data_IF_071888944091
#
_entry.id   IF_071888944091
#
_cell.length_a   1.000
_cell.length_b   1.000
_cell.length_c   1.000
_cell.angle_alpha   90.00
_cell.angle_beta   90.00
_cell.angle_gamma   90.00
#
_symmetry.space_group_name_H-M   'P 1'
#
loop_
_entity.id
_entity.type
_entity.pdbx_description
1 polymer ?
#
# COMPACT_ATOMS: atom_id res chain seq x y z
N UNK A 1 63.51 27.11 -2.53
CA UNK A 1 62.59 27.64 -2.17
C UNK A 1 60.79 27.47 -2.41
N UNK A 2 60.39 26.85 -1.53
CA UNK A 2 59.22 25.94 -1.77
C UNK A 2 58.33 26.94 -1.35
N UNK A 3 56.87 27.18 -2.26
CA UNK A 3 56.13 28.09 -2.34
C UNK A 3 54.88 27.05 -1.57
N UNK A 4 54.20 27.47 -0.46
CA UNK A 4 53.49 26.66 -0.23
C UNK A 4 52.08 27.38 -0.76
N UNK A 5 50.79 27.06 -1.12
CA UNK A 5 49.87 26.85 -1.49
C UNK A 5 48.18 27.13 -0.41
N UNK A 6 47.99 28.21 -0.46
CA UNK A 6 46.78 28.42 0.44
C UNK A 6 45.68 27.32 -0.08
N UNK A 7 44.79 27.16 0.68
CA UNK A 7 43.53 26.11 0.23
C UNK A 7 42.52 27.77 -0.28
N UNK A 8 42.48 27.29 -1.58
CA UNK A 8 41.28 28.26 -2.05
C UNK A 8 40.06 27.54 -1.61
N UNK A 9 38.94 27.99 -0.52
CA UNK A 9 37.65 27.93 -0.14
C UNK A 9 36.85 27.65 -1.32
N UNK A 10 36.01 27.03 -0.76
CA UNK A 10 35.12 26.32 -2.48
C UNK A 10 33.18 27.26 -2.26
N UNK A 11 33.85 28.17 -3.08
CA UNK A 11 32.23 29.27 -3.62
C UNK A 11 31.04 28.75 -2.72
N UNK A 12 30.91 27.21 -3.11
CA UNK A 12 29.57 26.48 -2.39
C UNK A 12 29.58 26.06 -1.18
N UNK A 13 30.65 26.05 -0.15
CA UNK A 13 29.87 25.95 1.35
C UNK A 13 30.11 27.26 1.64
N UNK A 14 30.68 28.84 1.07
CA UNK A 14 30.20 30.06 1.65
C UNK A 14 28.31 30.24 1.89
N UNK A 15 27.91 29.59 -0.06
CA UNK A 15 26.83 29.81 0.00
C UNK A 15 25.83 28.70 0.79
N UNK A 16 26.27 27.97 0.80
CA UNK A 16 25.74 26.75 2.15
C UNK A 16 25.96 27.08 3.73
N UNK A 17 26.71 28.09 4.12
CA UNK A 17 27.03 28.56 5.73
C UNK A 17 26.25 29.43 5.56
N UNK A 18 25.83 30.54 4.82
CA UNK A 18 24.94 31.92 3.95
C UNK A 18 23.50 31.14 4.62
N UNK A 19 22.91 29.86 4.17
CA UNK A 19 21.45 29.66 4.21
C UNK A 19 21.78 29.12 5.67
N UNK A 20 22.26 28.35 5.83
CA UNK A 20 22.17 27.88 6.97
C UNK A 20 22.18 29.03 8.50
N UNK A 21 22.88 30.05 7.78
CA UNK A 21 22.74 31.14 8.88
C UNK A 21 21.18 32.09 8.68
N UNK A 22 20.97 31.98 7.78
CA UNK A 22 19.63 32.59 7.64
C UNK A 22 18.51 31.96 7.80
N UNK A 23 18.45 30.33 7.58
CA UNK A 23 17.53 29.72 8.67
C UNK A 23 17.57 29.67 10.30
N UNK A 24 18.80 29.33 10.87
CA UNK A 24 18.84 29.87 12.19
C UNK A 24 17.96 31.31 12.80
N UNK A 25 18.32 31.99 11.96
CA UNK A 25 17.97 33.88 11.91
C UNK A 25 16.35 33.67 11.97
N UNK A 26 15.66 33.05 10.73
CA UNK A 26 14.41 32.88 10.67
C UNK A 26 13.70 32.17 11.83
N UNK A 27 14.09 30.86 12.87
CA UNK A 27 13.44 30.62 13.59
C UNK A 27 13.52 31.24 15.41
N UNK A 28 13.97 32.25 14.79
CA UNK A 28 14.18 33.51 16.12
C UNK A 28 12.83 34.18 16.41
N UNK A 29 11.92 34.31 15.78
CA UNK A 29 11.10 35.15 15.21
C UNK A 29 9.91 35.19 15.01
N UNK A 30 9.18 34.01 15.30
CA UNK A 30 7.91 32.95 15.60
C UNK A 30 7.83 32.62 16.87
N UNK A 31 6.84 33.82 17.81
CA UNK A 31 6.27 32.90 19.16
C UNK A 31 6.74 32.69 20.16
N UNK A 32 7.55 33.82 21.06
CA UNK A 32 7.11 34.00 22.52
C UNK A 32 6.85 34.87 22.87
N UNK A 33 5.71 35.65 23.39
CA UNK A 33 5.80 36.78 24.17
C UNK A 33 5.90 36.17 25.72
N UNK A 34 7.15 36.77 26.25
CA UNK A 34 7.27 36.71 27.54
C UNK A 34 6.97 38.22 28.35
N UNK A 35 5.83 38.13 28.73
CA UNK A 35 5.26 39.22 29.71
C UNK A 35 6.34 38.59 31.26
N UNK A 36 7.03 39.70 31.85
CA UNK A 36 7.79 39.28 33.20
C UNK A 36 7.84 38.42 34.08
N UNK A 37 9.10 37.93 33.78
CA UNK A 37 9.84 37.13 34.48
C UNK A 37 10.47 37.79 35.70
N UNK A 38 10.49 37.32 36.55
CA UNK A 38 11.55 37.99 37.93
C UNK A 38 12.81 37.63 37.79
N UNK A 39 13.35 39.22 37.73
CA UNK A 39 15.09 39.12 37.90
C UNK A 39 15.52 37.85 38.82
N UNK A 40 15.32 37.34 39.45
CA UNK A 40 15.84 36.24 40.20
C UNK A 40 15.24 35.23 39.61
N UNK A 41 14.57 34.35 39.39
CA UNK A 41 14.25 33.63 38.23
C UNK A 41 15.18 33.59 36.80
N UNK A 42 15.63 34.59 36.13
CA UNK A 42 16.13 34.25 34.95
C UNK A 42 17.91 34.29 35.54
N UNK A 43 18.50 34.66 36.62
CA UNK A 43 19.63 34.33 37.20
C UNK A 43 19.55 32.59 37.56
N UNK A 44 18.49 31.92 38.34
CA UNK A 44 18.73 30.74 38.69
C UNK A 44 18.57 29.98 37.14
N UNK A 45 18.01 30.46 36.24
CA UNK A 45 18.25 29.24 34.73
C UNK A 45 19.23 29.30 34.16
N UNK A 46 19.83 30.91 34.53
CA UNK A 46 21.15 31.21 33.81
C UNK A 46 22.38 30.63 34.65
N UNK A 47 22.41 30.03 36.06
CA UNK A 47 23.14 29.58 36.88
C UNK A 47 22.88 28.02 36.45
N UNK A 48 22.18 27.21 36.37
CA UNK A 48 21.62 25.82 35.75
C UNK A 48 22.76 25.66 34.38
N UNK A 49 22.30 27.01 33.07
CA UNK A 49 22.90 26.73 32.33
C UNK A 49 24.22 26.84 32.48
N UNK A 50 24.97 27.05 33.08
CA UNK A 50 26.70 27.63 33.22
C UNK A 50 27.11 26.42 33.95
N UNK A 51 26.45 25.26 34.77
CA UNK A 51 26.93 24.37 35.54
C UNK A 51 26.28 23.19 34.48
N UNK A 52 25.93 22.75 33.43
CA UNK A 52 26.04 22.26 32.39
C UNK A 52 27.10 21.22 31.71
N UNK A 53 27.84 21.22 32.20
CA UNK A 53 29.00 20.18 31.21
C UNK A 53 28.23 19.00 30.49
N UNK A 54 27.60 19.47 29.20
CA UNK A 54 27.20 18.83 28.47
C UNK A 54 28.18 17.20 28.73
N UNK A 55 27.71 16.40 29.06
CA UNK A 55 28.33 15.38 28.66
C UNK A 55 27.50 14.97 27.23
N UNK A 56 28.34 15.27 25.71
CA UNK A 56 27.93 15.08 24.29
C UNK A 56 27.67 13.33 24.60
N UNK A 57 26.53 13.28 24.78
CA UNK A 57 26.65 11.53 24.41
C UNK A 57 26.22 11.98 22.86
N UNK A 58 27.41 11.03 22.06
CA UNK A 58 27.08 11.23 20.72
C UNK A 58 25.95 11.17 20.01
N UNK A 59 25.28 11.78 18.90
CA UNK A 59 23.97 11.94 18.60
C UNK A 59 24.53 10.74 17.69
N UNK A 60 24.15 9.51 17.59
CA UNK A 60 24.13 8.29 17.05
C UNK A 60 23.21 8.54 15.53
N UNK A 61 24.45 9.24 14.78
CA UNK A 61 23.81 9.24 13.84
C UNK A 61 22.67 8.57 13.41
N UNK A 62 21.54 8.40 13.36
CA UNK A 62 20.53 7.43 12.55
C UNK A 62 20.93 7.60 11.22
N UNK A 63 21.33 6.56 10.76
CA UNK A 63 21.92 6.74 9.28
C UNK A 63 20.67 6.78 8.70
N UNK A 64 21.01 8.19 8.09
CA UNK A 64 20.08 8.31 6.87
C UNK A 64 20.61 7.34 5.61
N UNK A 65 19.73 6.42 5.69
CA UNK A 65 20.32 5.26 4.58
C UNK A 65 20.04 6.45 3.49
N UNK A 66 20.99 6.58 3.06
CA UNK A 66 21.11 7.36 1.53
C UNK A 66 20.48 5.94 0.88
N UNK A 67 19.30 6.48 -0.03
CA UNK A 67 18.45 5.37 -1.14
C UNK A 67 19.45 5.49 -2.31
N UNK A 68 20.18 3.64 -1.99
CA UNK A 68 21.36 3.47 -3.36
C UNK A 68 20.38 3.54 -4.43
N UNK A 69 20.65 4.71 -5.54
CA UNK A 69 19.48 5.15 -6.77
C UNK A 69 19.71 3.33 -7.68
N UNK A 70 21.29 2.58 -6.99
CA UNK A 70 21.20 1.03 -7.90
C UNK A 70 21.24 0.30 -7.25
N UNK A 71 20.67 0.31 -5.88
CA UNK A 71 20.19 -1.18 -5.43
C UNK A 71 19.09 -2.22 -6.14
N UNK A 72 19.25 -3.32 -6.62
CA UNK A 72 18.43 -3.92 -6.96
C UNK A 72 17.03 -4.04 -6.68
N UNK A 73 16.76 -3.33 -4.92
CA UNK A 73 15.33 -3.40 -4.36
C UNK A 73 14.59 -2.09 -4.67
N UNK A 74 15.25 -1.01 -5.63
CA UNK A 74 14.52 0.14 -6.38
C UNK A 74 14.02 -0.72 -8.03
N UNK A 75 14.97 -2.19 -8.37
CA UNK A 75 14.07 -2.06 -9.75
C UNK A 75 12.87 -2.53 -9.62
N UNK A 76 11.71 -2.13 -8.97
CA UNK A 76 10.40 -2.54 -8.33
C UNK A 76 9.67 -1.51 -9.33
N UNK A 77 9.26 -1.69 -10.93
CA UNK A 77 8.30 -0.70 -11.29
C UNK A 77 7.77 -0.03 -10.24
N UNK A 78 8.18 1.26 -10.86
CA UNK A 78 7.10 2.12 -10.04
C UNK A 78 6.11 2.42 -10.24
N UNK A 79 5.06 1.63 -11.19
CA UNK A 79 3.76 1.23 -10.77
C UNK A 79 3.38 -0.34 -10.46
N UNK A 80 4.33 -1.03 -9.50
CA UNK A 80 4.14 -2.11 -8.76
C UNK A 80 3.05 -1.65 -7.76
N UNK A 81 2.13 -2.42 -7.01
CA UNK A 81 1.81 -2.54 -5.95
C UNK A 81 2.49 -2.24 -4.53
N UNK A 82 3.45 -2.61 -4.49
CA UNK A 82 5.10 -2.54 -3.19
C UNK A 82 4.87 -0.97 -3.21
N UNK A 83 5.61 -0.73 -3.74
CA UNK A 83 6.17 1.19 -4.91
C UNK A 83 4.78 2.03 -4.45
N UNK A 84 3.60 1.52 -4.49
CA UNK A 84 2.62 2.59 -4.42
C UNK A 84 2.01 2.45 -2.91
N UNK A 85 2.12 1.30 -2.14
CA UNK A 85 2.46 1.26 -0.69
C UNK A 85 3.21 1.95 0.14
N UNK A 86 4.64 1.84 -0.10
CA UNK A 86 5.59 2.46 0.25
C UNK A 86 5.17 3.75 0.36
N UNK A 87 5.00 4.36 -0.60
CA UNK A 87 4.97 5.86 -0.77
C UNK A 87 3.82 6.10 -0.57
N UNK A 88 2.94 5.36 0.12
CA UNK A 88 1.45 5.89 1.33
C UNK A 88 0.32 6.04 0.08
N UNK A 89 0.19 5.52 -1.25
CA UNK A 89 -0.80 5.43 -2.10
C UNK A 89 -2.03 4.31 -1.88
N UNK A 90 -1.83 3.76 -0.99
CA UNK A 90 -2.79 3.14 -0.80
C UNK A 90 -3.18 3.22 1.15
N UNK A 91 -4.15 3.44 1.37
CA UNK A 91 -4.70 3.41 2.46
C UNK A 91 -4.67 2.84 3.89
N UNK A 92 -3.83 1.75 4.02
CA UNK A 92 -3.76 1.16 4.57
C UNK A 92 -2.79 0.81 5.55
N UNK A 93 -2.46 0.39 6.73
CA UNK A 93 -1.13 -0.01 7.69
C UNK A 93 -0.99 -1.32 8.27
N UNK A 94 -0.31 -1.24 8.38
CA UNK A 94 0.25 -2.65 9.07
C UNK A 94 0.26 -2.08 10.47
N UNK A 95 -0.73 -2.74 11.61
CA UNK A 95 -0.32 -2.83 13.05
C UNK A 95 -0.14 -4.28 13.32
N UNK A 96 1.01 -4.46 14.73
CA UNK A 96 1.24 -5.38 15.37
C UNK A 96 0.14 -5.56 16.51
N UNK A 97 -0.06 -6.88 16.67
CA UNK A 97 -0.89 -6.44 17.71
C UNK A 97 0.24 -6.98 19.05
N UNK A 98 -0.08 -7.05 20.25
CA UNK A 98 0.97 -7.56 21.35
C UNK A 98 1.24 -9.18 21.19
N UNK A 99 0.80 -9.39 20.64
CA UNK A 99 0.85 -10.98 20.49
C UNK A 99 1.98 -11.14 18.79
N UNK A 100 2.58 -10.57 18.14
CA UNK A 100 3.35 -9.99 17.36
C UNK A 100 2.16 -10.48 15.77
N UNK A 101 1.26 -10.70 16.19
CA UNK A 101 0.14 -10.71 15.10
C UNK A 101 0.35 -9.87 13.92
N UNK A 102 -0.07 -9.57 12.27
CA UNK A 102 0.11 -8.77 11.73
C UNK A 102 -1.43 -8.34 11.70
N UNK A 103 -2.22 -7.29 11.39
CA UNK A 103 -3.10 -6.75 11.67
C UNK A 103 -3.18 -5.16 10.62
N UNK A 104 -3.82 -5.93 9.36
CA UNK A 104 -3.89 -4.72 8.22
C UNK A 104 -5.27 -3.73 8.60
N UNK A 105 -5.20 -2.74 8.88
CA UNK A 105 -6.64 -1.41 9.14
C UNK A 105 -6.00 -0.74 7.97
N UNK A 106 -7.53 0.09 7.75
CA UNK A 106 -8.01 0.82 6.90
C UNK A 106 -7.57 2.53 7.75
N UNK A 107 -6.57 3.38 7.13
CA UNK A 107 -6.46 4.89 7.73
C UNK A 107 -7.68 5.52 8.58
N UNK A 108 -8.23 5.56 9.57
CA UNK A 108 -9.27 6.19 10.14
C UNK A 108 -9.86 7.80 9.37
N UNK A 109 -8.56 8.29 8.85
CA UNK A 109 -8.87 9.72 8.71
C UNK A 109 -9.31 9.91 6.71
N UNK A 110 -8.87 8.75 6.69
CA UNK A 110 -9.76 8.55 4.74
C UNK A 110 -11.16 7.96 4.43
N UNK A 111 -12.08 8.87 4.51
CA UNK A 111 -13.58 7.88 3.97
C UNK A 111 -13.51 7.25 2.83
N UNK A 112 -13.62 6.03 3.39
CA UNK A 112 -13.68 5.20 1.66
C UNK A 112 -14.94 5.71 0.82
N UNK A 113 -15.95 6.48 1.37
CA UNK A 113 -17.13 6.15 0.55
C UNK A 113 -16.92 7.46 -0.10
N UNK A 114 -15.96 8.68 -0.16
CA UNK A 114 -15.68 9.41 -1.00
C UNK A 114 -14.36 9.38 -1.56
N UNK A 115 -13.76 8.10 -1.32
CA UNK A 115 -13.03 7.77 -1.90
C UNK A 115 -12.89 7.61 -3.35
N UNK A 116 -11.86 8.02 -4.34
CA UNK A 116 -12.16 7.83 -5.58
C UNK A 116 -11.57 5.90 -5.93
N UNK A 117 -12.12 5.22 -6.46
CA UNK A 117 -11.69 3.65 -6.66
C UNK A 117 -10.62 3.73 -7.70
N UNK A 118 -10.55 4.45 -8.55
CA UNK A 118 -9.43 4.74 -9.76
C UNK A 118 -8.05 5.76 -9.06
N UNK A 119 -7.02 5.54 -8.61
CA UNK A 119 -6.18 4.45 -9.00
C UNK A 119 -5.76 3.12 -8.31
N UNK A 120 -6.90 3.82 -6.97
CA UNK A 120 -6.35 3.01 -6.05
C UNK A 120 -7.17 1.20 -5.44
N UNK A 121 -8.11 1.60 -6.03
CA UNK A 121 -8.20 -0.17 -5.95
C UNK A 121 -8.10 -0.91 -7.48
N UNK A 122 -7.44 0.14 -8.69
CA UNK A 122 -7.06 -0.79 -9.48
C UNK A 122 -5.38 -1.47 -8.97
N UNK A 123 -4.69 -0.49 -8.40
CA UNK A 123 -3.99 -0.40 -8.15
C UNK A 123 -3.48 -1.73 -7.08
N UNK A 124 -4.67 -1.75 -6.36
CA UNK A 124 -4.77 -3.32 -5.10
C UNK A 124 -4.80 -4.53 -5.82
N UNK A 125 -5.70 -4.25 -6.85
CA UNK A 125 -5.87 -5.88 -7.89
C UNK A 125 -4.65 -6.33 -8.80
N UNK A 126 -3.86 -5.15 -8.77
CA UNK A 126 -2.52 -5.12 -9.65
C UNK A 126 -1.33 -6.22 -8.21
N UNK A 127 -1.80 -5.50 -7.42
CA UNK A 127 -1.53 -6.30 -5.90
C UNK A 127 -1.55 -7.77 -5.60
N UNK A 128 -2.57 -8.29 -6.03
CA UNK A 128 -2.81 -9.91 -6.32
C UNK A 128 -1.79 -10.51 -6.67
N UNK A 129 -0.90 -10.05 -7.53
CA UNK A 129 0.53 -10.70 -7.93
C UNK A 129 1.58 -10.64 -7.59
N UNK A 130 1.36 -10.33 -6.41
CA UNK A 130 2.62 -9.91 -5.32
C UNK A 130 2.62 -11.16 -4.76
N UNK A 131 3.93 -11.74 -4.57
CA UNK A 131 3.91 -12.90 -3.49
C UNK A 131 5.24 -12.77 -2.38
N UNK A 132 5.58 -11.68 -2.56
CA UNK A 132 6.53 -11.10 -1.06
C UNK A 132 5.55 -10.65 -0.34
N UNK A 133 5.73 -11.21 0.98
CA UNK A 133 5.43 -10.32 2.65
C UNK A 133 5.69 -9.32 2.60
N UNK A 134 4.73 -8.58 2.97
CA UNK A 134 3.83 -8.46 2.99
C UNK A 134 2.15 -8.11 2.20
N UNK A 135 2.90 -7.94 0.67
CA UNK A 135 2.05 -7.15 0.09
C UNK A 135 1.00 -7.92 -0.26
N UNK A 136 0.54 -8.93 -0.81
CA UNK A 136 -0.10 -9.04 -1.05
C UNK A 136 -1.61 -9.74 -0.11
N UNK A 137 -1.32 -9.95 1.38
CA UNK A 137 -1.59 -9.47 2.59
C UNK A 137 -3.02 -8.06 2.45
N UNK A 138 -1.79 -7.32 2.50
CA UNK A 138 -2.22 -5.51 2.44
C UNK A 138 -2.81 -5.16 0.73
N UNK A 139 -2.93 -5.70 -0.42
CA UNK A 139 -3.48 -5.60 -1.25
C UNK A 139 -5.31 -6.32 -1.36
N UNK A 140 -5.12 -7.60 -0.75
CA UNK A 140 -6.44 -8.18 -0.45
C UNK A 140 -7.27 -7.89 0.17
N UNK A 141 -6.63 -7.21 1.53
CA UNK A 141 -7.26 -6.54 2.89
C UNK A 141 -8.11 -5.27 2.36
N UNK A 142 -7.42 -4.72 1.42
CA UNK A 142 -7.45 -3.38 1.26
C UNK A 142 -8.61 -3.31 0.07
N UNK A 143 -8.57 -4.26 -1.11
CA UNK A 143 -10.00 -4.65 -1.39
C UNK A 143 -11.13 -4.84 -0.82
N UNK A 144 -10.81 -5.90 -0.07
CA UNK A 144 -11.70 -6.25 1.02
C UNK A 144 -12.35 -4.98 1.71
N UNK A 145 -11.86 -4.17 2.49
CA UNK A 145 -12.34 -2.86 2.96
C UNK A 145 -13.14 -2.10 2.07
N UNK A 146 -12.39 -2.13 0.37
CA UNK A 146 -13.05 -1.07 -0.55
C UNK A 146 -14.55 -2.21 -1.10
N UNK A 147 -14.53 -3.12 -1.22
CA UNK A 147 -15.96 -3.91 -1.78
C UNK A 147 -17.16 -3.90 -0.47
N UNK A 148 -16.30 -4.05 0.39
CA UNK A 148 -17.64 -4.33 1.48
C UNK A 148 -18.32 -2.67 1.92
N UNK A 149 -17.98 -1.60 1.35
CA UNK A 149 -18.87 -0.54 1.36
C UNK A 149 -19.87 -0.49 0.55
N UNK A 150 -20.75 0.35 1.43
CA UNK A 150 -22.30 0.58 1.11
C UNK A 150 -22.49 1.09 -0.38
N UNK A 151 -21.66 1.61 -0.55
CA UNK A 151 -21.42 2.85 -2.38
C UNK A 151 -20.27 2.02 -3.23
N UNK A 152 -20.06 1.03 -3.03
CA UNK A 152 -18.96 0.24 -3.53
C UNK A 152 -19.21 -0.14 -4.90
N UNK A 153 -20.88 -0.73 -5.03
CA UNK A 153 -21.05 -1.38 -6.09
C UNK A 153 -20.99 -0.31 -7.83
N UNK A 154 -21.54 0.92 -7.30
CA UNK A 154 -21.57 1.99 -8.48
C UNK A 154 -20.28 2.49 -9.11
N UNK A 155 -19.42 2.56 -7.94
CA UNK A 155 -18.23 2.99 -8.05
C UNK A 155 -17.09 1.78 -8.54
N UNK A 156 -17.52 0.40 -8.12
CA UNK A 156 -16.59 -0.83 -8.69
C UNK A 156 -17.16 -0.47 -10.35
N UNK A 157 -18.16 -0.69 -10.62
CA UNK A 157 -18.98 -1.12 -12.12
C UNK A 157 -17.93 -0.33 -12.99
N UNK A 158 -17.94 1.41 -12.58
CA UNK A 158 -16.80 2.11 -13.91
C UNK A 158 -15.57 1.74 -13.77
N UNK A 159 -15.21 1.11 -12.26
CA UNK A 159 -13.93 0.81 -12.76
C UNK A 159 -13.22 -0.51 -13.41
N UNK A 160 -14.46 -1.54 -13.34
CA UNK A 160 -14.69 -2.86 -13.32
C UNK A 160 -13.77 -2.97 -14.76
N UNK A 161 -13.96 -2.98 -15.57
CA UNK A 161 -12.94 -3.23 -16.65
C UNK A 161 -11.11 -3.20 -16.95
N UNK A 162 -10.48 -2.39 -15.75
CA UNK A 162 -9.56 -2.13 -15.27
C UNK A 162 -8.95 -3.18 -14.33
N UNK A 163 -10.17 -3.92 -13.87
CA UNK A 163 -9.95 -5.03 -12.90
C UNK A 163 -9.92 -6.21 -13.39
N UNK A 164 -10.43 -6.41 -14.47
CA UNK A 164 -10.35 -7.73 -15.61
C UNK A 164 -9.27 -8.49 -15.48
N UNK A 165 -8.44 -7.61 -16.05
CA UNK A 165 -7.16 -8.62 -16.56
C UNK A 165 -5.91 -8.65 -15.29
N UNK A 166 -6.03 -7.24 -14.42
CA UNK A 166 -4.89 -8.06 -13.10
C UNK A 166 -5.54 -9.10 -12.15
N UNK A 167 -7.28 -9.39 -12.11
CA UNK A 167 -7.70 -10.55 -11.77
C UNK A 167 -7.77 -11.53 -12.27
N UNK A 168 -7.65 -11.90 -13.84
CA UNK A 168 -7.07 -12.78 -14.28
C UNK A 168 -5.86 -13.78 -14.40
N UNK A 169 -5.28 -12.71 -14.43
CA UNK A 169 -4.06 -12.45 -14.50
C UNK A 169 -3.13 -13.16 -12.94
N UNK A 170 -3.73 -12.90 -11.96
CA UNK A 170 -3.78 -13.59 -10.10
C UNK A 170 -4.65 -15.08 -10.48
N UNK A 171 -5.44 -15.08 -11.18
CA UNK A 171 -5.61 -16.68 -10.97
C UNK A 171 -5.16 -17.52 -12.36
N UNK A 172 -4.42 -17.38 -12.63
CA UNK A 172 -3.79 -18.14 -13.95
C UNK A 172 -2.29 -18.07 -13.20
N UNK A 173 -2.09 -17.84 -11.75
CA UNK A 173 -1.02 -17.67 -11.04
C UNK A 173 -0.52 -19.28 -10.78
N UNK A 174 0.92 -19.41 -10.79
CA UNK A 174 1.13 -20.98 -10.20
C UNK A 174 1.17 -20.39 -8.63
N UNK A 175 1.41 -19.90 -8.17
CA UNK A 175 1.15 -19.82 -6.43
C UNK A 175 0.03 -20.11 -5.89
N UNK A 176 -0.34 -20.99 -4.89
CA UNK A 176 -1.17 -21.16 -4.59
C UNK A 176 -1.92 -20.08 -3.94
N UNK A 177 -1.04 -19.28 -3.26
CA UNK A 177 -1.16 -18.08 -2.13
C UNK A 177 -2.07 -16.94 -3.24
N UNK A 178 -1.25 -17.07 -3.97
CA UNK A 178 -1.89 -15.97 -5.21
C UNK A 178 -3.30 -16.37 -5.67
N UNK A 179 -3.35 -17.47 -6.20
CA UNK A 179 -4.51 -18.18 -6.96
C UNK A 179 -5.53 -18.51 -5.57
N UNK A 180 -4.98 -18.77 -4.58
CA UNK A 180 -6.38 -18.53 -3.42
C UNK A 180 -6.93 -17.47 -2.99
N UNK A 181 -6.26 -16.33 -3.13
CA UNK A 181 -6.44 -14.98 -2.42
C UNK A 181 -7.04 -14.20 -4.00
N UNK A 182 -6.84 -14.39 -5.19
CA UNK A 182 -7.62 -14.14 -6.17
C UNK A 182 -9.33 -15.03 -6.36
N UNK A 183 -9.47 -16.23 -5.84
CA UNK A 183 -10.40 -16.78 -6.14
C UNK A 183 -11.58 -16.45 -5.00
N UNK A 184 -11.07 -15.71 -3.85
CA UNK A 184 -11.79 -14.92 -2.78
C UNK A 184 -12.22 -13.73 -3.12
N UNK A 185 -11.34 -13.16 -3.78
CA UNK A 185 -11.42 -11.82 -4.24
C UNK A 185 -12.60 -11.63 -5.48
N UNK A 186 -12.40 -12.50 -6.58
CA UNK A 186 -13.50 -12.87 -7.30
C UNK A 186 -14.85 -13.12 -6.42
N UNK A 187 -15.18 -14.00 -5.71
CA UNK A 187 -16.36 -14.43 -4.91
C UNK A 187 -16.61 -12.82 -4.65
N UNK A 188 -15.80 -12.21 -3.93
CA UNK A 188 -16.41 -10.68 -3.43
C UNK A 188 -16.53 -9.56 -4.18
N UNK A 189 -16.18 -9.92 -5.13
CA UNK A 189 -16.30 -9.38 -6.46
C UNK A 189 -17.42 -9.45 -7.08
N UNK A 190 -17.78 -10.66 -7.37
CA UNK A 190 -19.14 -11.40 -7.25
C UNK A 190 -20.13 -10.91 -6.81
N UNK A 191 -20.23 -10.89 -5.69
CA UNK A 191 -20.93 -10.68 -4.68
C UNK A 191 -21.68 -8.84 -4.50
N UNK A 192 -20.72 -8.60 -4.96
CA UNK A 192 -20.99 -6.84 -5.21
C UNK A 192 -21.57 -6.58 -6.58
N UNK A 193 -20.96 -6.81 -7.35
CA UNK A 193 -21.65 -6.11 -8.81
C UNK A 193 -22.00 -6.77 -9.72
N UNK A 194 -22.47 -8.15 -9.21
CA UNK A 194 -23.46 -9.73 -9.31
C UNK A 194 -23.31 -9.56 -11.25
N UNK A 195 -24.23 -9.65 -12.19
CA UNK A 195 -24.33 -9.57 -13.43
C UNK A 195 -23.91 -8.69 -14.54
N UNK A 196 -23.13 -7.34 -13.55
CA UNK A 196 -22.02 -6.90 -14.35
C UNK A 196 -21.03 -7.70 -14.90
N UNK A 197 -20.22 -8.72 -14.48
CA UNK A 197 -19.15 -9.55 -14.54
C UNK A 197 -19.97 -10.94 -15.35
N UNK A 198 -20.54 -10.71 -16.11
CA UNK A 198 -21.11 -11.96 -17.30
C UNK A 198 -20.22 -11.74 -18.72
N UNK A 199 -20.11 -10.62 -19.26
CA UNK A 199 -19.32 -10.26 -20.13
C UNK A 199 -18.07 -10.51 -19.57
N UNK A 200 -17.23 -10.61 -18.61
CA UNK A 200 -16.00 -11.03 -18.53
C UNK A 200 -15.24 -12.70 -18.01
N UNK A 201 -16.77 -13.42 -17.72
CA UNK A 201 -16.66 -14.41 -17.07
C UNK A 201 -15.95 -15.65 -18.03
N UNK A 202 -15.96 -15.60 -18.97
CA UNK A 202 -15.33 -16.68 -19.78
C UNK A 202 -13.69 -16.21 -19.88
N UNK A 203 -12.85 -15.07 -19.41
CA UNK A 203 -12.08 -14.89 -19.12
C UNK A 203 -11.01 -15.67 -17.71
N UNK A 204 -12.23 -15.90 -17.07
CA UNK A 204 -12.22 -16.14 -15.78
C UNK A 204 -12.02 -17.09 -15.23
N UNK A 205 -12.99 -18.19 -15.97
CA UNK A 205 -13.41 -19.87 -16.21
C UNK A 205 -12.24 -20.61 -16.66
N UNK A 206 -11.76 -19.81 -17.79
CA UNK A 206 -10.61 -20.50 -18.22
C UNK A 206 -9.25 -21.01 -17.11
N UNK A 207 -8.72 -19.66 -16.78
CA UNK A 207 -7.55 -20.40 -15.28
C UNK A 207 -7.94 -20.97 -14.08
N UNK A 208 -9.61 -21.35 -13.97
CA UNK A 208 -10.24 -21.96 -12.85
C UNK A 208 -10.01 -23.16 -13.18
N UNK A 209 -10.65 -23.32 -14.40
CA UNK A 209 -10.69 -24.99 -15.34
C UNK A 209 -9.45 -25.53 -14.84
N UNK A 210 -8.33 -24.75 -15.46
CA UNK A 210 -6.79 -25.17 -15.23
C UNK A 210 -6.13 -25.51 -13.60
N UNK A 211 -7.07 -25.28 -12.81
CA UNK A 211 -7.02 -25.39 -11.55
C UNK A 211 -7.71 -26.37 -10.63
N UNK A 212 -8.65 -26.90 -11.42
CA UNK A 212 -9.65 -27.46 -11.30
C UNK A 212 -9.71 -29.28 -10.29
N UNK A 213 -7.97 -29.85 -10.59
CA UNK A 213 -7.86 -30.71 -10.59
C UNK A 213 -6.73 -30.76 -9.08
N UNK A 214 -6.49 -29.28 -8.80
CA UNK A 214 -5.71 -29.02 -7.53
C UNK A 214 -6.29 -29.96 -6.43
N UNK A 215 -5.97 -30.45 -5.47
CA UNK A 215 -6.57 -31.16 -4.09
C UNK A 215 -7.22 -30.13 -2.84
N UNK A 216 -6.34 -28.79 -3.13
CA UNK A 216 -6.47 -28.15 -2.48
C UNK A 216 -8.11 -27.25 -2.65
N UNK A 217 -8.20 -27.02 -3.58
CA UNK A 217 -8.71 -25.63 -4.21
C UNK A 217 -10.44 -26.51 -4.97
N UNK A 218 -10.24 -27.86 -4.87
CA UNK A 218 -11.82 -28.51 -5.70
C UNK A 218 -12.76 -27.64 -5.31
N UNK A 219 -13.23 -27.88 -3.64
CA UNK A 219 -14.08 -27.05 -3.14
C UNK A 219 -14.48 -25.72 -3.30
N UNK A 220 -13.30 -25.23 -2.85
CA UNK A 220 -13.03 -23.25 -3.22
C UNK A 220 -13.69 -22.68 -4.78
N UNK A 221 -13.79 -23.79 -5.86
CA UNK A 221 -13.90 -24.04 -7.49
C UNK A 221 -15.28 -23.78 -7.51
N UNK A 222 -15.96 -24.98 -6.80
CA UNK A 222 -17.24 -25.43 -6.87
C UNK A 222 -17.94 -24.24 -6.29
N UNK A 223 -17.75 -23.90 -5.18
CA UNK A 223 -18.06 -22.90 -4.17
C UNK A 223 -18.68 -21.22 -5.02
N UNK A 224 -17.15 -21.09 -5.65
CA UNK A 224 -17.33 -19.64 -6.46
C UNK A 224 -18.05 -19.96 -8.07
N UNK A 225 -18.49 -20.84 -8.77
CA UNK A 225 -18.91 -21.43 -9.57
C UNK A 225 -20.38 -21.38 -9.07
N UNK A 226 -21.32 -21.56 -8.32
CA UNK A 226 -22.48 -21.68 -7.73
C UNK A 226 -22.52 -19.79 -7.39
N UNK A 227 -21.63 -19.39 -6.81
CA UNK A 227 -21.72 -17.78 -6.81
C UNK A 227 -22.23 -16.96 -7.81
N UNK A 228 -20.89 -17.68 -9.12
CA UNK A 228 -21.12 -16.82 -10.15
C UNK A 228 -22.47 -17.18 -10.74
N UNK A 229 -23.15 -18.17 -11.04
CA UNK A 229 -24.11 -18.49 -11.44
C UNK A 229 -25.47 -17.97 -10.55
N UNK A 230 -25.52 -18.13 -9.61
CA UNK A 230 -26.39 -17.27 -8.81
C UNK A 230 -26.64 -15.52 -8.89
N UNK A 231 -25.60 -15.14 -8.71
CA UNK A 231 -25.18 -13.49 -9.00
C UNK A 231 -25.36 -13.12 -10.51
N UNK A 232 -25.08 -14.27 -11.12
CA UNK A 232 -25.23 -14.08 -12.83
C UNK A 232 -26.30 -14.00 -13.27
N UNK A 233 -27.11 -15.03 -13.10
CA UNK A 233 -28.70 -16.05 -13.49
C UNK A 233 -28.53 -16.28 -14.57
N UNK A 234 -29.64 -16.96 -14.85
CA UNK A 234 -29.93 -18.00 -15.75
C UNK A 234 -28.50 -18.80 -17.17
N UNK A 235 -27.91 -17.15 -17.54
CA UNK A 235 -26.80 -17.65 -18.57
C UNK A 235 -26.27 -17.76 -18.35
N UNK A 236 -25.54 -17.65 -17.35
CA UNK A 236 -24.19 -18.26 -16.50
C UNK A 236 -23.84 -19.53 -16.82
N UNK A 237 -24.91 -20.68 -16.32
CA UNK A 237 -25.16 -21.66 -16.53
C UNK A 237 -24.55 -22.32 -17.68
N UNK A 238 -24.95 -22.06 -18.72
CA UNK A 238 -24.68 -22.15 -19.87
C UNK A 238 -23.51 -21.73 -20.30
N UNK A 239 -22.58 -20.47 -19.93
CA UNK A 239 -21.27 -20.29 -20.03
C UNK A 239 -20.27 -20.86 -19.47
N UNK A 240 -20.76 -21.62 -18.14
CA UNK A 240 -20.30 -21.96 -17.55
C UNK A 240 -19.79 -23.72 -18.23
N UNK A 241 -21.11 -24.11 -18.08
CA UNK A 241 -21.05 -25.59 -18.42
C UNK A 241 -20.04 -25.72 -20.18
N UNK A 242 -20.32 -24.62 -20.53
CA UNK A 242 -19.27 -24.84 -22.17
C UNK A 242 -17.88 -24.55 -21.83
N UNK A 243 -17.61 -23.79 -20.85
CA UNK A 243 -15.98 -24.05 -20.39
C UNK A 243 -15.22 -25.27 -19.16
N UNK A 244 -16.45 -25.34 -18.52
CA UNK A 244 -16.19 -26.65 -17.54
C UNK A 244 -17.60 -27.60 -17.91
N UNK A 245 -16.69 -28.54 -18.79
CA UNK A 245 -18.16 -29.39 -18.21
C UNK A 245 -18.01 -30.75 -17.80
N UNK A 246 -17.77 -30.87 -16.46
CA UNK A 246 -17.74 -31.23 -15.05
C UNK A 246 -18.60 -30.93 -14.23
N UNK A 247 -19.03 -29.35 -14.41
CA UNK A 247 -19.86 -28.87 -13.50
C UNK A 247 -21.35 -29.03 -13.67
N UNK A 248 -21.89 -29.33 -12.31
CA UNK A 248 -23.39 -29.75 -12.21
C UNK A 248 -23.93 -28.98 -10.74
N UNK A 249 -24.73 -28.41 -11.54
CA UNK A 249 -25.65 -27.74 -9.60
C UNK A 249 -26.18 -29.05 -9.40
N UNK A 250 -26.52 -29.34 -7.90
CA UNK A 250 -27.36 -30.18 -7.37
C UNK A 250 -28.56 -29.45 -6.86
#
# INVERSE_FOLDING_TARGET
MMYKQSPKINSNEQRLNQIHRNYVAADYNQNYQYSLVDPHMAQKIMIAYKHQKIEKKPLVAKKIKMVDPFSNKYQRDINSFAYVYEAGGIPCKINYNTQGNMKIQWIPDVNIQTLPYDPVLVTCFNGLLEDVHPYLAIATTAIQFMLSNEAAQEKIIQVLPKLVLPLRSALSSKSDKVFGSALKTLMALSNVVGSHLNKYLKLFLVPIWQRQNHQVFGEQIRIILTVLENNGGSEVFQVIKQKIPTYSNF
#
